data_IF_821970943703
#
_entry.id   IF_821970943703
#
_cell.length_a   1.000
_cell.length_b   1.000
_cell.length_c   1.000
_cell.angle_alpha   90.00
_cell.angle_beta   90.00
_cell.angle_gamma   90.00
#
_symmetry.space_group_name_H-M   'P 1'
#
loop_
_entity.id
_entity.type
_entity.pdbx_description
1 polymer ?
#
# COMPACT_ATOMS: atom_id res chain seq x y z
N UNK A 1 52.62 10.44 -3.58
CA UNK A 1 51.97 9.45 -4.72
C UNK A 1 50.60 9.41 -5.29
N UNK A 2 50.84 9.81 -6.94
CA UNK A 2 49.31 9.83 -7.41
C UNK A 2 49.05 8.49 -8.05
N UNK A 3 48.44 7.93 -7.67
CA UNK A 3 48.06 6.41 -8.00
C UNK A 3 46.85 6.92 -9.53
N UNK A 4 47.37 7.02 -10.57
CA UNK A 4 45.84 6.88 -11.56
C UNK A 4 45.51 5.35 -11.67
N UNK A 5 43.84 5.53 -11.28
CA UNK A 5 43.07 4.82 -11.64
C UNK A 5 42.60 4.75 -12.98
N UNK A 6 43.43 3.62 -13.64
CA UNK A 6 42.44 3.35 -14.88
C UNK A 6 41.31 2.57 -14.89
N UNK A 7 39.93 2.97 -14.87
CA UNK A 7 39.06 1.96 -15.02
C UNK A 7 38.81 1.64 -16.46
N UNK A 8 38.72 0.23 -16.73
CA UNK A 8 37.70 -0.39 -17.81
C UNK A 8 36.36 0.20 -18.33
N UNK A 9 36.20 0.71 -19.43
CA UNK A 9 35.11 1.11 -19.93
C UNK A 9 33.98 0.63 -19.40
N UNK A 10 33.90 -0.63 -19.58
CA UNK A 10 33.32 -1.82 -19.27
C UNK A 10 32.99 -2.24 -18.20
N UNK A 11 33.36 -2.01 -17.17
CA UNK A 11 33.44 -1.21 -15.68
C UNK A 11 32.41 -0.44 -15.04
N UNK A 12 33.13 0.82 -15.77
CA UNK A 12 32.18 2.19 -15.66
C UNK A 12 30.88 1.84 -16.27
N UNK A 13 30.47 1.35 -17.20
CA UNK A 13 29.19 1.11 -18.00
C UNK A 13 28.33 0.21 -17.37
N UNK A 14 29.09 -0.85 -16.38
CA UNK A 14 28.10 -1.88 -15.63
C UNK A 14 27.24 -1.01 -14.43
N UNK A 15 28.56 -0.32 -14.12
CA UNK A 15 28.40 0.81 -12.82
C UNK A 15 27.61 1.49 -13.18
N UNK A 16 27.32 2.45 -14.25
CA UNK A 16 26.10 3.43 -14.20
C UNK A 16 24.93 2.90 -14.92
N UNK A 17 25.00 1.52 -15.18
CA UNK A 17 23.86 1.20 -15.72
C UNK A 17 23.03 0.60 -14.32
N UNK A 18 23.88 0.24 -13.51
CA UNK A 18 23.07 -0.36 -11.95
C UNK A 18 22.55 1.15 -11.52
N UNK A 19 23.33 2.22 -11.40
CA UNK A 19 22.27 3.44 -10.37
C UNK A 19 21.72 3.83 -11.48
N UNK A 20 21.83 4.18 -12.94
CA UNK A 20 20.57 4.52 -13.61
C UNK A 20 19.41 3.54 -13.09
N UNK A 21 19.29 2.22 -12.86
CA UNK A 21 18.21 1.35 -12.70
C UNK A 21 17.80 1.46 -11.64
N UNK A 22 18.51 1.83 -10.45
CA UNK A 22 18.15 2.02 -9.76
C UNK A 22 17.33 3.77 -9.41
N UNK A 23 17.73 4.64 -9.94
CA UNK A 23 16.73 6.18 -10.18
C UNK A 23 15.63 5.73 -10.82
N UNK A 24 15.50 4.60 -11.73
CA UNK A 24 14.50 4.20 -12.78
C UNK A 24 13.28 3.39 -11.48
N UNK A 25 13.90 2.76 -10.57
CA UNK A 25 13.19 2.08 -10.02
C UNK A 25 12.69 3.16 -8.62
N UNK A 26 13.05 3.95 -8.30
CA UNK A 26 12.80 5.08 -7.04
C UNK A 26 11.66 5.56 -8.28
N UNK A 27 11.88 6.36 -9.28
CA UNK A 27 10.84 7.29 -9.82
C UNK A 27 9.92 5.82 -10.14
N UNK A 28 9.87 5.00 -10.68
CA UNK A 28 8.85 3.96 -10.84
C UNK A 28 7.55 3.62 -9.30
N UNK A 29 8.30 3.52 -8.19
CA UNK A 29 7.81 4.09 -7.05
C UNK A 29 7.02 4.78 -6.48
N UNK A 30 8.05 5.95 -7.15
CA UNK A 30 6.95 7.60 -6.91
C UNK A 30 5.87 7.93 -7.38
N UNK A 31 5.68 7.51 -8.71
CA UNK A 31 4.78 7.56 -10.16
C UNK A 31 3.55 6.22 -9.43
N UNK A 32 3.89 5.50 -8.63
CA UNK A 32 2.51 4.61 -8.26
C UNK A 32 2.49 4.62 -6.73
N UNK A 33 3.54 5.80 -6.33
CA UNK A 33 2.85 6.12 -4.61
C UNK A 33 1.16 5.96 -4.29
N UNK A 34 0.61 6.80 -5.23
CA UNK A 34 -1.05 6.86 -5.10
C UNK A 34 -1.78 5.46 -4.97
N UNK A 35 -1.24 4.69 -5.83
CA UNK A 35 -1.37 3.07 -6.33
C UNK A 35 -1.43 1.93 -5.02
N UNK A 36 -0.24 2.57 -4.52
CA UNK A 36 0.51 1.42 -3.44
C UNK A 36 0.00 1.66 -2.04
N UNK A 37 -0.70 3.15 -2.09
CA UNK A 37 -1.73 3.77 -0.88
C UNK A 37 -2.86 3.27 -0.76
N UNK A 38 -3.58 3.37 -2.67
CA UNK A 38 -4.90 2.65 -2.29
C UNK A 38 -5.16 1.14 -2.23
N UNK A 39 -3.71 0.27 -2.54
CA UNK A 39 -3.83 -1.02 -2.17
C UNK A 39 -3.50 -1.15 -1.38
N UNK A 40 -2.30 -0.73 -0.51
CA UNK A 40 -2.24 -0.98 0.88
C UNK A 40 -2.96 -0.81 1.78
N UNK A 41 -4.20 0.59 1.72
CA UNK A 41 -5.33 0.68 2.46
C UNK A 41 -6.57 -0.09 2.23
N UNK A 42 -6.84 -0.87 1.41
CA UNK A 42 -7.54 -1.89 0.70
C UNK A 42 -6.97 -3.36 1.44
N UNK A 43 -5.76 -3.60 1.40
CA UNK A 43 -5.39 -4.22 2.13
C UNK A 43 -5.53 -4.55 3.56
N UNK A 44 -5.02 -3.34 4.20
CA UNK A 44 -5.30 -3.13 5.68
C UNK A 44 -7.11 -3.06 5.98
N UNK A 45 -7.90 -2.77 5.32
CA UNK A 45 -8.88 -3.02 5.36
C UNK A 45 -9.52 -3.71 5.17
N UNK A 46 -9.39 -5.00 4.47
CA UNK A 46 -9.59 -6.21 4.53
C UNK A 46 -9.44 -6.93 5.46
N UNK A 47 -7.73 -7.01 6.01
CA UNK A 47 -7.65 -7.62 7.00
C UNK A 47 -8.33 -7.27 8.35
N UNK A 48 -8.66 -5.84 8.77
CA UNK A 48 -8.72 -5.09 9.67
C UNK A 48 -10.62 -5.64 9.77
N UNK A 49 -11.13 -5.66 8.85
CA UNK A 49 -12.87 -6.19 8.56
C UNK A 49 -12.65 -7.39 8.77
N UNK A 50 -12.41 -8.68 8.50
CA UNK A 50 -12.01 -10.15 8.52
C UNK A 50 -12.75 -10.96 9.68
N UNK A 51 -12.23 -9.99 11.10
CA UNK A 51 -12.50 -10.29 12.00
C UNK A 51 -14.11 -9.85 12.47
N UNK A 52 -13.90 -8.67 12.56
CA UNK A 52 -15.55 -8.14 12.88
C UNK A 52 -16.76 -8.33 11.68
N UNK A 53 -16.44 -8.62 10.31
CA UNK A 53 -17.19 -8.80 9.55
C UNK A 53 -17.83 -10.37 10.12
N UNK A 54 -16.89 -11.34 10.16
CA UNK A 54 -17.21 -12.72 10.01
C UNK A 54 -17.91 -12.78 11.97
N UNK A 55 -18.00 -11.93 13.24
CA UNK A 55 -18.49 -11.96 14.04
C UNK A 55 -20.42 -11.56 13.97
N UNK A 56 -19.85 -10.16 12.48
CA UNK A 56 -21.08 -9.99 12.80
C UNK A 56 -22.19 -10.78 11.68
N UNK A 57 -21.64 -11.81 10.65
CA UNK A 57 -22.68 -12.63 9.71
C UNK A 57 -22.80 -13.63 10.84
N UNK A 58 -21.91 -14.01 11.81
CA UNK A 58 -22.68 -15.18 12.87
C UNK A 58 -23.96 -14.91 13.69
N UNK A 59 -24.31 -13.16 13.41
CA UNK A 59 -25.48 -12.89 14.68
C UNK A 59 -26.80 -12.54 13.66
N UNK A 60 -26.25 -11.94 12.38
CA UNK A 60 -27.49 -12.16 11.25
C UNK A 60 -28.25 -13.36 10.84
N UNK A 61 -29.29 -13.11 11.25
CA UNK A 61 -30.58 -14.42 11.07
C UNK A 61 -30.08 -15.12 9.25
N UNK A 62 -29.75 -14.84 8.58
CA UNK A 62 -30.43 -14.78 6.74
C UNK A 62 -28.46 -14.72 6.87
N UNK A 63 -27.92 -16.10 5.86
CA UNK A 63 -26.44 -16.29 6.30
C UNK A 63 -25.78 -15.37 5.11
N UNK A 64 -26.23 -14.58 4.52
CA UNK A 64 -25.91 -14.04 3.31
C UNK A 64 -24.35 -12.83 3.44
N UNK A 65 -23.43 -13.19 3.31
CA UNK A 65 -22.27 -13.00 3.64
C UNK A 65 -22.18 -12.04 3.18
N UNK A 66 -22.69 -11.39 2.19
CA UNK A 66 -22.33 -10.39 1.01
C UNK A 66 -23.25 -9.19 1.79
N UNK A 67 -24.53 -9.54 2.80
CA UNK A 67 -25.10 -7.86 3.87
C UNK A 67 -24.02 -8.31 5.07
N UNK A 68 -23.83 -9.05 5.47
CA UNK A 68 -22.89 -8.71 6.65
C UNK A 68 -21.43 -8.01 6.44
N UNK A 69 -20.61 -8.15 4.84
CA UNK A 69 -19.38 -7.67 4.69
C UNK A 69 -19.99 -6.12 4.37
N UNK A 70 -21.38 -5.51 3.51
CA UNK A 70 -22.12 -4.35 3.54
C UNK A 70 -21.92 -3.62 4.39
N UNK A 71 -22.52 -4.16 5.60
CA UNK A 71 -22.65 -3.07 6.95
C UNK A 71 -21.32 -3.33 7.72
N UNK A 72 -20.51 -4.06 7.75
CA UNK A 72 -19.32 -3.96 8.44
C UNK A 72 -18.90 -2.96 8.04
N UNK A 73 -18.38 -3.07 6.59
CA UNK A 73 -17.53 -2.29 5.47
C UNK A 73 -17.94 -0.48 5.51
N UNK A 74 -19.65 -0.02 5.49
CA UNK A 74 -20.45 0.81 6.13
C UNK A 74 -20.25 1.59 7.60
N UNK A 75 -19.94 0.54 8.68
CA UNK A 75 -19.54 0.99 9.71
C UNK A 75 -18.02 1.25 9.85
N UNK A 76 -16.98 0.52 9.53
CA UNK A 76 -15.86 0.64 9.54
C UNK A 76 -15.55 2.80 8.66
N UNK A 77 -16.15 2.06 7.75
CA UNK A 77 -15.66 3.77 7.23
C UNK A 77 -16.08 5.00 7.17
N UNK A 78 -17.80 4.61 8.15
CA UNK A 78 -18.19 5.68 9.06
C UNK A 78 -17.61 6.56 10.08
N UNK A 79 -16.82 5.17 10.87
CA UNK A 79 -15.98 5.01 11.76
C UNK A 79 -14.49 6.00 11.21
N UNK A 80 -14.33 5.74 10.16
CA UNK A 80 -13.32 6.37 9.85
C UNK A 80 -13.25 7.74 9.79
N UNK A 81 -14.36 8.24 8.90
CA UNK A 81 -14.82 9.17 8.33
C UNK A 81 -14.66 9.74 9.65
N UNK A 82 -15.33 9.56 10.50
CA UNK A 82 -15.84 10.67 11.41
C UNK A 82 -14.57 10.74 12.61
N UNK A 83 -13.07 9.89 12.90
CA UNK A 83 -12.33 9.99 12.91
C UNK A 83 -11.85 11.46 12.11
N UNK A 84 -11.57 11.05 11.05
CA UNK A 84 -11.07 12.05 9.96
C UNK A 84 -11.31 13.58 9.87
N UNK A 85 -12.92 13.64 9.92
CA UNK A 85 -13.92 15.03 10.71
C UNK A 85 -13.46 15.34 11.94
N UNK A 86 -13.31 14.96 12.96
CA UNK A 86 -12.99 15.29 14.45
C UNK A 86 -11.44 15.55 14.66
N UNK A 87 -10.34 14.80 14.01
CA UNK A 87 -9.05 15.16 14.64
C UNK A 87 -8.47 16.20 12.78
N UNK A 88 -9.13 16.21 11.90
CA UNK A 88 -9.01 17.27 11.24
C UNK A 88 -10.05 18.65 11.36
N UNK A 89 -10.09 19.61 11.96
CA UNK A 89 -10.70 20.58 12.39
C UNK A 89 -10.56 21.55 10.37
#
# INVERSE_FOLDING_TARGET
MKVRIEIDTRTFVRFWLVVIGFAFAILALYSARTALIIIGTALFLALALNGPVSRLSRRLPDRSRTLSTAIAFTVVVALLAAVVFLVLP
#
